data_IF_549981136811
#
_entry.id   IF_549981136811
#
_cell.length_a   1.000
_cell.length_b   1.000
_cell.length_c   1.000
_cell.angle_alpha   90.00
_cell.angle_beta   90.00
_cell.angle_gamma   90.00
#
_symmetry.space_group_name_H-M   'P 1'
#
loop_
_entity.id
_entity.type
_entity.pdbx_description
1 polymer ?
#
# COMPACT_ATOMS: atom_id res chain seq x y z
N UNK A 1 -19.83 10.80 -18.90
CA UNK A 1 -20.15 11.91 -17.80
C UNK A 1 -20.18 10.34 -16.74
N UNK A 2 -20.94 9.83 -16.78
CA UNK A 2 -20.91 8.81 -15.59
C UNK A 2 -19.55 7.81 -15.42
N UNK A 3 -19.22 7.67 -16.51
CA UNK A 3 -17.73 7.05 -16.79
C UNK A 3 -16.52 7.94 -16.47
N UNK A 4 -16.71 9.13 -16.58
CA UNK A 4 -15.80 10.06 -16.36
C UNK A 4 -15.62 10.41 -14.55
N UNK A 5 -16.71 10.47 -14.42
CA UNK A 5 -17.03 10.17 -12.49
C UNK A 5 -16.59 9.10 -11.72
N UNK A 6 -16.86 7.90 -12.22
CA UNK A 6 -15.96 6.69 -12.21
C UNK A 6 -14.52 6.22 -12.32
N UNK A 7 -13.95 6.95 -13.32
CA UNK A 7 -12.44 7.13 -13.19
C UNK A 7 -12.06 7.97 -12.65
N UNK A 8 -12.32 9.20 -12.76
CA UNK A 8 -11.63 10.25 -11.55
C UNK A 8 -12.30 9.68 -10.42
N UNK A 9 -12.91 8.97 -9.66
CA UNK A 9 -13.01 8.62 -8.38
C UNK A 9 -12.04 7.01 -8.25
N UNK A 10 -11.97 6.66 -8.97
CA UNK A 10 -10.95 5.37 -9.07
C UNK A 10 -9.39 5.99 -8.71
N UNK A 11 -9.30 6.89 -9.47
CA UNK A 11 -7.76 7.62 -9.43
C UNK A 11 -7.77 8.36 -8.42
N UNK A 12 -8.94 8.83 -7.70
CA UNK A 12 -8.39 9.43 -6.15
C UNK A 12 -8.59 8.56 -5.04
N UNK A 13 -9.20 7.29 -5.07
CA UNK A 13 -8.90 6.15 -4.63
C UNK A 13 -7.37 6.03 -4.51
N UNK A 14 -7.22 5.41 -5.73
CA UNK A 14 -5.71 5.10 -5.68
C UNK A 14 -4.74 6.04 -5.22
N UNK A 15 -5.01 7.11 -5.46
CA UNK A 15 -3.88 7.99 -4.83
C UNK A 15 -3.99 8.31 -3.30
N UNK A 16 -5.41 8.03 -2.95
CA UNK A 16 -5.06 7.76 -1.54
C UNK A 16 -4.53 6.86 -0.90
N UNK A 17 -3.93 5.63 -1.47
CA UNK A 17 -3.76 4.44 -1.13
C UNK A 17 -2.07 4.72 -1.28
N UNK A 18 -1.69 5.34 -2.36
CA UNK A 18 -0.10 5.78 -2.40
C UNK A 18 0.17 6.59 -2.11
N UNK A 19 -0.51 7.68 -1.24
CA UNK A 19 -0.39 8.92 -0.31
C UNK A 19 -0.21 8.28 1.39
N UNK A 20 -0.89 6.89 1.14
CA UNK A 20 -1.02 6.43 2.78
C UNK A 20 0.04 5.14 2.77
N UNK A 21 0.62 5.04 1.54
CA UNK A 21 1.98 3.91 1.58
C UNK A 21 2.99 4.67 1.80
N UNK A 22 3.43 6.01 1.16
CA UNK A 22 4.40 6.75 1.04
C UNK A 22 4.54 7.19 2.63
N UNK A 23 3.56 7.42 3.48
CA UNK A 23 3.39 8.10 4.68
C UNK A 23 4.31 7.29 5.68
N UNK A 24 3.56 5.58 5.09
CA UNK A 24 3.75 4.53 6.09
C UNK A 24 5.22 4.33 5.74
N UNK A 25 5.80 4.29 4.71
CA UNK A 25 6.92 4.17 3.75
C UNK A 25 8.38 5.19 4.69
N UNK A 26 7.67 6.15 4.42
CA UNK A 26 8.51 7.57 4.72
C UNK A 26 8.96 7.58 6.97
N UNK A 27 7.74 7.12 7.37
CA UNK A 27 8.14 7.19 9.28
C UNK A 27 9.12 5.82 9.30
N UNK A 28 9.16 4.51 8.56
CA UNK A 28 9.56 3.70 8.27
C UNK A 28 11.50 3.37 8.36
N UNK A 29 11.45 4.35 7.08
CA UNK A 29 12.79 4.18 5.62
C UNK A 29 13.62 5.69 6.68
N UNK A 30 13.12 6.96 7.07
CA UNK A 30 13.80 7.75 7.07
C UNK A 30 13.65 8.13 8.55
N UNK A 31 15.21 8.62 8.90
CA UNK A 31 15.07 8.85 10.17
C UNK A 31 15.77 9.85 10.28
N UNK A 32 15.72 10.59 11.36
CA UNK A 32 16.63 11.88 11.56
C UNK A 32 15.87 12.88 10.31
N UNK A 33 16.79 13.66 10.17
CA UNK A 33 16.48 15.55 9.26
C UNK A 33 16.26 14.55 7.70
N UNK A 34 15.39 15.18 7.10
CA UNK A 34 14.94 14.70 6.08
C UNK A 34 16.17 15.05 4.63
N UNK A 35 16.72 13.86 3.81
CA UNK A 35 18.17 14.05 3.24
C UNK A 35 17.53 14.72 2.37
N UNK A 36 18.50 15.93 1.54
CA UNK A 36 18.12 16.34 -0.35
C UNK A 36 17.81 15.57 -1.17
N UNK A 37 18.26 13.97 -1.21
CA UNK A 37 18.31 13.33 -1.85
C UNK A 37 18.60 11.72 -0.74
N UNK A 38 17.47 10.71 -1.47
CA UNK A 38 17.73 9.55 -0.76
C UNK A 38 18.92 9.35 -1.09
N UNK A 39 19.42 8.16 -0.47
CA UNK A 39 20.64 7.71 -0.58
C UNK A 39 20.51 5.99 -1.06
N UNK A 40 20.79 5.20 -1.20
CA UNK A 40 21.15 3.69 -1.52
C UNK A 40 20.19 2.72 -0.69
N UNK A 41 20.66 3.23 0.77
CA UNK A 41 19.58 2.35 1.91
C UNK A 41 18.49 2.52 2.01
N UNK A 42 18.10 4.07 1.46
CA UNK A 42 17.16 4.81 1.64
C UNK A 42 15.90 3.89 0.60
N UNK A 43 16.64 4.30 -0.11
CA UNK A 43 16.37 3.61 -1.32
C UNK A 43 15.20 2.59 -1.67
N UNK A 44 16.34 1.67 -1.57
CA UNK A 44 16.29 0.04 -0.97
C UNK A 44 15.29 -0.53 0.04
N UNK A 45 15.40 0.36 1.34
CA UNK A 45 14.21 0.54 2.19
C UNK A 45 13.22 0.55 1.73
N UNK A 46 12.78 1.94 1.11
CA UNK A 46 11.61 2.15 0.32
C UNK A 46 11.01 0.96 -0.89
N UNK A 47 11.38 0.40 -1.38
CA UNK A 47 11.50 -0.71 -1.92
C UNK A 47 10.75 -1.92 -1.53
N UNK A 48 11.56 -2.21 -0.30
CA UNK A 48 11.23 -3.43 0.65
C UNK A 48 10.01 -3.17 1.14
N UNK A 49 9.92 -2.06 1.92
CA UNK A 49 9.17 -1.69 2.36
C UNK A 49 7.65 -2.16 1.95
N UNK A 50 7.33 -1.26 0.18
CA UNK A 50 6.07 -0.89 -0.66
C UNK A 50 6.18 -2.41 -0.75
N UNK A 51 6.99 -3.47 -1.35
CA UNK A 51 6.71 -5.00 -1.52
C UNK A 51 6.52 -5.48 -0.48
N UNK A 52 6.84 -5.48 0.81
CA UNK A 52 6.02 -6.17 1.97
C UNK A 52 4.76 -5.91 2.07
N UNK A 53 4.79 -4.60 1.87
CA UNK A 53 3.01 -4.19 2.58
C UNK A 53 1.95 -4.62 1.83
N UNK A 54 2.58 -4.99 0.17
CA UNK A 54 1.51 -5.66 -1.00
C UNK A 54 1.20 -6.88 -0.42
N UNK A 55 2.89 -7.67 -0.37
CA UNK A 55 2.65 -9.53 -0.01
C UNK A 55 1.63 -9.64 1.53
N UNK A 56 1.86 -8.70 2.31
CA UNK A 56 1.28 -8.88 3.48
C UNK A 56 -0.21 -8.81 3.23
N UNK A 57 -0.82 -7.50 2.66
CA UNK A 57 -1.92 -7.31 2.15
C UNK A 57 -2.49 -8.13 1.51
N UNK A 58 -2.71 -8.95 0.84
CA UNK A 58 -2.54 -10.15 0.06
C UNK A 58 -2.93 -11.26 0.40
N UNK A 59 -1.74 -11.97 1.26
CA UNK A 59 -1.79 -12.85 2.68
C UNK A 59 -2.88 -12.69 3.13
N UNK A 60 -2.97 -11.70 3.46
CA UNK A 60 -4.55 -11.28 4.99
C UNK A 60 -5.45 -11.56 4.02
N UNK A 61 -5.64 -10.75 2.87
CA UNK A 61 -7.16 -10.61 1.78
C UNK A 61 -7.41 -12.44 1.83
N UNK A 62 -6.64 -12.88 1.15
CA UNK A 62 -6.52 -14.57 0.99
C UNK A 62 -7.16 -15.27 2.17
N UNK A 63 -6.30 -15.05 3.48
CA UNK A 63 -6.28 -15.48 4.39
C UNK A 63 -7.84 -15.28 4.80
N UNK A 64 -8.40 -13.83 4.91
CA UNK A 64 -9.91 -13.25 5.09
C UNK A 64 -11.07 -14.25 4.08
N UNK A 65 -10.68 -13.97 3.07
CA UNK A 65 -11.57 -15.31 2.32
C UNK A 65 -11.71 -16.53 2.38
N UNK A 66 -10.62 -17.42 2.48
CA UNK A 66 -10.24 -18.64 3.50
C UNK A 66 -11.50 -18.97 4.35
N UNK A 67 -11.27 -17.81 4.88
CA UNK A 67 -11.77 -17.91 6.37
C UNK A 67 -13.73 -18.09 6.32
N UNK A 68 -13.99 -16.76 5.14
CA UNK A 68 -15.42 -16.42 4.60
C UNK A 68 -16.05 -17.79 4.29
N UNK A 69 -15.26 -18.03 3.13
CA UNK A 69 -15.88 -19.72 2.57
C UNK A 69 -16.44 -20.93 3.20
N UNK A 70 -15.32 -21.15 4.62
CA UNK A 70 -15.23 -21.77 5.70
C UNK A 70 -17.05 -21.75 6.12
N UNK A 71 -16.94 -20.63 6.99
CA UNK A 71 -18.37 -20.15 7.65
C UNK A 71 -19.24 -20.21 6.26
N UNK A 72 -19.51 -20.18 5.53
CA UNK A 72 -20.53 -20.11 4.44
C UNK A 72 -20.98 -21.24 4.31
N UNK A 73 -20.17 -23.20 4.30
CA UNK A 73 -20.17 -23.87 4.18
C UNK A 73 -21.06 -24.64 5.25
N UNK A 74 -21.89 -23.63 6.15
CA UNK A 74 -22.83 -24.72 6.98
C UNK A 74 -24.36 -23.65 7.17
#
# INVERSE_FOLDING_TARGET
LQTFLQVTQQRAEFQSQINRLTSLCWDRCITGYPPSKMDAKQTTCFENCTERYFDVSVLLRDRFQSMLSKLQSH
#
